data_IF_883134089964
#
_entry.id   IF_883134089964
#
_cell.length_a   1.000
_cell.length_b   1.000
_cell.length_c   1.000
_cell.angle_alpha   90.00
_cell.angle_beta   90.00
_cell.angle_gamma   90.00
#
_symmetry.space_group_name_H-M   'P 1'
#
loop_
_entity.id
_entity.type
_entity.pdbx_description
1 polymer ?
#
# COMPACT_ATOMS: atom_id res chain seq x y z
N UNK A 1 15.75 -61.96 9.85
CA UNK A 1 14.73 -61.64 10.67
C UNK A 1 15.08 -59.95 11.70
N UNK A 2 15.80 -60.10 12.29
CA UNK A 2 17.11 -58.77 12.48
C UNK A 2 17.68 -57.88 11.55
N UNK A 3 17.65 -58.23 10.86
CA UNK A 3 18.08 -56.90 9.34
C UNK A 3 17.11 -56.33 8.72
N UNK A 4 16.02 -56.73 8.70
CA UNK A 4 14.25 -56.12 8.07
C UNK A 4 13.88 -55.37 8.89
N UNK A 5 14.04 -55.27 10.23
CA UNK A 5 13.55 -54.21 11.61
C UNK A 5 14.46 -53.33 11.69
N UNK A 6 15.81 -53.40 11.08
CA UNK A 6 16.61 -52.21 11.47
C UNK A 6 16.40 -51.16 10.12
N UNK A 7 16.06 -51.88 8.68
CA UNK A 7 15.44 -51.29 7.57
C UNK A 7 14.29 -50.67 7.71
N UNK A 8 13.75 -50.93 8.38
CA UNK A 8 12.31 -50.58 8.60
C UNK A 8 11.91 -48.91 9.62
N UNK A 9 13.28 -49.38 10.41
CA UNK A 9 13.53 -48.14 11.38
C UNK A 9 14.17 -47.05 10.94
N UNK A 10 15.09 -47.40 10.20
CA UNK A 10 16.04 -46.34 9.30
C UNK A 10 15.11 -45.39 8.11
N UNK A 11 13.98 -46.28 7.51
CA UNK A 11 12.77 -45.57 6.95
C UNK A 11 11.51 -44.75 7.42
N UNK A 12 11.56 -45.26 9.17
CA UNK A 12 10.56 -44.33 9.69
C UNK A 12 11.55 -43.00 10.14
N UNK A 13 12.58 -43.11 10.50
CA UNK A 13 13.67 -42.54 10.65
C UNK A 13 13.44 -40.89 9.77
N UNK A 14 13.83 -41.28 8.43
CA UNK A 14 14.34 -41.20 7.06
C UNK A 14 12.75 -39.92 6.71
N UNK A 15 11.65 -40.55 6.83
CA UNK A 15 10.07 -39.81 6.65
C UNK A 15 9.68 -38.77 7.68
N UNK A 16 10.13 -39.51 9.25
CA UNK A 16 9.94 -38.84 10.34
C UNK A 16 10.85 -37.41 10.34
N UNK A 17 12.06 -37.20 9.71
CA UNK A 17 12.97 -36.21 9.32
C UNK A 17 12.27 -35.60 8.25
N UNK A 18 12.04 -36.17 7.18
CA UNK A 18 11.50 -35.33 5.95
C UNK A 18 10.13 -34.46 6.06
N UNK A 19 9.10 -34.78 6.89
CA UNK A 19 8.27 -34.48 7.56
C UNK A 19 8.62 -32.96 8.89
N UNK A 20 9.25 -33.67 9.21
CA UNK A 20 10.18 -32.01 10.32
C UNK A 20 10.36 -31.13 9.41
N UNK A 21 11.43 -31.05 8.55
CA UNK A 21 11.87 -30.48 7.74
C UNK A 21 10.74 -29.61 6.63
N UNK A 22 9.68 -30.60 6.40
CA UNK A 22 8.79 -29.73 5.72
C UNK A 22 8.06 -28.83 6.73
N UNK A 23 7.93 -29.29 7.76
CA UNK A 23 7.16 -28.67 9.02
C UNK A 23 7.73 -27.70 9.63
N UNK A 24 9.28 -27.14 9.00
CA UNK A 24 10.14 -26.02 9.91
C UNK A 24 9.68 -25.15 8.75
N UNK A 25 10.38 -25.62 7.46
CA UNK A 25 10.43 -24.69 6.23
C UNK A 25 9.05 -24.02 5.99
N UNK A 26 7.74 -24.62 6.60
CA UNK A 26 7.00 -23.28 6.08
C UNK A 26 6.33 -22.99 7.33
N UNK A 27 6.49 -22.56 8.21
CA UNK A 27 6.06 -22.16 9.85
C UNK A 27 7.49 -20.84 9.58
N UNK A 28 7.14 -19.38 9.45
CA UNK A 28 7.58 -18.55 9.89
C UNK A 28 7.83 -17.47 8.80
N UNK A 29 7.72 -17.49 7.49
CA UNK A 29 7.79 -16.33 7.35
C UNK A 29 6.12 -15.66 6.88
N UNK A 30 5.56 -14.28 8.27
CA UNK A 30 4.86 -13.58 8.22
C UNK A 30 3.81 -13.56 6.70
N UNK A 31 3.09 -14.05 6.56
CA UNK A 31 2.02 -13.50 4.95
C UNK A 31 1.85 -12.11 5.47
N UNK A 32 2.33 -11.37 4.19
CA UNK A 32 2.30 -10.42 3.59
C UNK A 32 0.80 -9.54 4.03
N UNK A 33 1.09 -8.33 5.00
CA UNK A 33 -0.55 -7.65 4.92
C UNK A 33 -1.39 -7.15 3.80
N UNK A 34 -2.24 -6.86 4.21
CA UNK A 34 -2.74 -6.40 2.90
C UNK A 34 -2.45 -5.02 2.47
N UNK A 35 -1.58 -4.05 3.49
CA UNK A 35 -0.89 -2.64 3.16
C UNK A 35 0.26 -3.27 2.14
N UNK A 36 0.88 -4.21 3.02
CA UNK A 36 2.02 -4.33 1.76
C UNK A 36 2.12 -5.07 0.18
N UNK A 37 0.61 -5.96 -0.05
CA UNK A 37 0.34 -6.15 -1.02
C UNK A 37 -0.18 -5.02 -1.88
N UNK A 38 -0.85 -4.34 -1.21
CA UNK A 38 -1.56 -2.91 -2.43
C UNK A 38 -0.15 -2.30 -2.74
N UNK A 39 0.81 -1.90 -1.79
CA UNK A 39 2.03 -1.06 -2.08
C UNK A 39 2.87 -1.84 -2.89
N UNK A 40 2.65 -3.17 -2.82
CA UNK A 40 3.78 -3.91 -3.78
C UNK A 40 2.95 -3.88 -5.14
N UNK A 41 1.35 -3.93 -5.31
CA UNK A 41 0.76 -4.24 -6.69
C UNK A 41 0.67 -2.19 -6.80
N UNK A 42 0.73 -1.51 -6.44
CA UNK A 42 0.53 0.22 -6.57
C UNK A 42 1.98 0.60 -7.23
N UNK A 43 3.13 -0.28 -6.75
CA UNK A 43 4.15 0.26 -7.58
C UNK A 43 4.52 -0.51 -8.57
N UNK A 44 4.24 -1.58 -8.28
CA UNK A 44 4.00 -2.27 -10.23
C UNK A 44 2.72 -1.55 -10.84
N UNK A 45 1.89 -0.85 -10.58
CA UNK A 45 0.79 -0.40 -11.64
C UNK A 45 1.68 1.16 -11.97
N UNK A 46 2.72 2.06 -10.99
CA UNK A 46 3.39 2.65 -11.29
C UNK A 46 4.59 3.28 -12.44
N UNK A 47 5.54 1.64 -11.70
CA UNK A 47 6.37 1.30 -12.84
C UNK A 47 5.95 1.11 -14.33
N UNK A 48 4.56 0.46 -14.46
CA UNK A 48 4.57 0.28 -15.78
C UNK A 48 4.20 1.49 -16.64
N UNK A 49 4.36 2.15 -16.26
CA UNK A 49 4.02 3.34 -16.82
C UNK A 49 5.14 4.08 -17.15
N UNK A 50 6.22 3.87 -16.59
CA UNK A 50 7.29 4.56 -16.94
C UNK A 50 8.51 4.10 -18.15
N UNK A 51 9.38 4.67 -18.58
CA UNK A 51 10.27 3.83 -19.46
C UNK A 51 10.77 3.05 -19.20
N UNK A 52 11.36 1.96 -19.84
CA UNK A 52 12.61 0.89 -19.81
C UNK A 52 13.44 1.59 -18.98
N UNK A 53 13.61 0.67 -18.23
CA UNK A 53 14.75 0.95 -16.88
C UNK A 53 14.70 2.24 -15.89
N UNK A 54 12.86 3.04 -15.77
CA UNK A 54 12.64 4.00 -14.85
C UNK A 54 11.98 3.21 -13.83
N UNK A 55 12.35 3.75 -12.49
CA UNK A 55 10.98 3.25 -11.59
C UNK A 55 11.05 4.18 -10.77
N UNK A 56 9.66 4.71 -10.13
CA UNK A 56 9.54 5.53 -9.12
C UNK A 56 10.41 5.37 -7.39
N UNK A 57 10.43 6.21 -6.92
CA UNK A 57 11.84 6.07 -5.99
C UNK A 57 10.85 6.41 -4.11
N UNK A 58 10.30 5.56 -3.87
CA UNK A 58 9.86 5.45 -2.25
C UNK A 58 10.78 6.60 -1.65
N UNK A 59 9.61 7.45 -1.03
CA UNK A 59 10.26 8.50 0.32
C UNK A 59 9.74 8.44 1.21
N UNK A 60 9.93 9.36 2.45
CA UNK A 60 9.34 9.24 3.69
C UNK A 60 8.77 10.83 4.47
N UNK A 61 9.17 11.76 3.21
CA UNK A 61 8.71 12.92 3.59
C UNK A 61 7.71 13.33 4.22
N UNK A 62 6.90 13.01 3.82
CA UNK A 62 5.23 12.80 3.97
C UNK A 62 4.62 11.77 5.39
N UNK A 63 5.68 10.90 5.64
CA UNK A 63 5.31 9.86 6.04
C UNK A 63 4.33 10.01 7.36
N UNK A 64 4.96 11.05 8.49
CA UNK A 64 5.05 11.41 9.65
C UNK A 64 3.13 11.86 9.28
N UNK A 65 3.38 12.95 8.70
CA UNK A 65 1.75 13.87 8.36
C UNK A 65 0.68 13.11 7.95
N UNK A 66 1.15 11.83 6.86
CA UNK A 66 0.05 10.98 6.63
C UNK A 66 -0.22 9.86 7.87
N UNK A 67 0.97 9.51 8.65
CA UNK A 67 0.45 8.37 9.97
C UNK A 67 -0.99 9.44 10.70
N UNK A 68 -0.04 10.96 11.26
CA UNK A 68 -1.28 11.63 12.10
C UNK A 68 -2.75 12.17 11.50
N UNK A 69 -2.68 12.26 9.78
CA UNK A 69 -3.77 12.02 9.66
C UNK A 69 -4.26 10.70 9.78
N UNK A 70 -4.14 9.51 8.89
CA UNK A 70 -4.48 8.22 9.55
C UNK A 70 -5.22 8.28 11.27
N UNK A 71 -4.28 8.96 11.87
CA UNK A 71 -4.90 8.73 13.63
C UNK A 71 -5.72 9.46 13.78
N UNK A 72 -6.53 10.37 12.91
CA UNK A 72 -7.64 11.10 12.48
C UNK A 72 -9.02 10.29 12.42
N UNK A 73 -8.81 9.43 11.81
CA UNK A 73 -10.20 8.47 11.28
C UNK A 73 -10.89 8.33 12.52
N UNK A 74 -12.29 8.53 12.86
CA UNK A 74 -12.68 8.15 13.87
C UNK A 74 -13.03 6.62 13.95
N UNK A 75 -13.58 6.35 15.23
CA UNK A 75 -13.98 4.82 15.22
C UNK A 75 -15.04 4.66 14.20
N UNK A 76 -15.63 5.21 13.85
CA UNK A 76 -16.84 5.54 12.83
C UNK A 76 -16.61 5.32 11.64
N UNK A 77 -14.89 4.96 10.84
CA UNK A 77 -14.54 5.11 9.71
C UNK A 77 -14.43 6.08 9.32
N UNK A 78 -14.98 7.80 10.43
CA UNK A 78 -15.07 8.71 9.42
C UNK A 78 -13.62 10.20 9.94
N UNK A 79 -13.69 10.92 8.96
CA UNK A 79 -13.02 11.69 9.44
C UNK A 79 -13.43 13.68 8.29
N UNK A 80 -12.64 14.39 8.33
CA UNK A 80 -13.23 15.28 7.29
C UNK A 80 -11.83 15.45 6.17
N UNK A 81 -12.56 15.93 5.22
CA UNK A 81 -11.89 16.64 4.42
C UNK A 81 -10.53 17.16 4.45
N UNK A 82 -10.63 18.11 5.22
CA UNK A 82 -9.10 18.69 5.80
C UNK A 82 -8.12 18.04 6.42
N UNK A 83 -8.62 17.20 7.12
CA UNK A 83 -7.92 16.22 7.80
C UNK A 83 -6.70 14.92 6.94
N UNK A 84 -7.61 14.53 5.76
CA UNK A 84 -7.49 13.20 5.12
C UNK A 84 -6.68 13.53 3.57
N UNK A 85 -6.64 15.05 3.11
CA UNK A 85 -5.52 15.63 2.02
C UNK A 85 -4.85 16.37 2.18
N UNK A 86 -3.80 16.36 1.21
CA UNK A 86 -3.04 17.70 1.56
C UNK A 86 -2.52 17.68 -0.36
N UNK A 87 -2.56 18.95 -0.62
CA UNK A 87 -1.97 19.01 -2.30
C UNK A 87 -1.26 20.53 -2.17
N UNK A 88 -0.31 20.20 -2.09
CA UNK A 88 0.73 21.44 -2.80
C UNK A 88 0.57 21.80 -4.21
N UNK A 89 0.71 22.82 -4.92
CA UNK A 89 0.15 23.03 -6.00
C UNK A 89 1.67 23.46 -6.93
N UNK A 90 2.83 23.42 -6.68
CA UNK A 90 3.81 24.05 -6.90
C UNK A 90 4.02 24.89 -7.73
N UNK A 91 3.23 25.93 -7.29
CA UNK A 91 3.34 27.65 -8.03
C UNK A 91 2.92 27.59 -9.28
N UNK A 92 3.72 28.28 -9.86
CA UNK A 92 4.20 28.11 -11.54
C UNK A 92 5.19 27.28 -12.00
N UNK A 93 5.50 26.16 -11.14
CA UNK A 93 6.29 25.39 -11.32
C UNK A 93 5.60 23.64 -11.55
N UNK A 94 6.31 23.11 -11.90
CA UNK A 94 6.34 21.42 -12.99
C UNK A 94 5.95 20.68 -11.89
N UNK A 95 6.26 20.75 -10.43
CA UNK A 95 6.04 19.51 -9.50
C UNK A 95 4.83 19.96 -8.67
N UNK A 96 4.22 18.72 -8.32
CA UNK A 96 3.04 18.70 -7.49
C UNK A 96 3.31 17.76 -6.23
N UNK A 97 2.99 18.51 -4.74
CA UNK A 97 2.97 16.89 -3.97
C UNK A 97 1.77 17.26 -3.75
N UNK A 98 1.56 15.81 -3.61
CA UNK A 98 -0.60 15.48 -2.69
C UNK A 98 -0.10 14.44 -2.08
N UNK A 99 -0.74 14.11 -0.40
CA UNK A 99 -1.00 12.53 -0.25
C UNK A 99 -2.84 12.81 0.10
N UNK A 100 -2.99 11.43 0.06
CA UNK A 100 -4.75 11.68 0.08
C UNK A 100 -4.93 10.11 0.84
N UNK A 101 -5.88 10.01 2.42
CA UNK A 101 -6.26 8.88 2.75
C UNK A 101 -7.79 8.50 1.52
N UNK A 102 -7.24 7.11 1.38
CA UNK A 102 -8.47 6.33 0.59
C UNK A 102 -9.99 6.77 1.51
N UNK A 103 -10.88 7.65 1.02
CA UNK A 103 -12.25 7.92 1.13
C UNK A 103 -13.33 7.98 0.11
N UNK A 104 -14.30 7.70 0.68
CA UNK A 104 -15.87 7.73 -0.55
C UNK A 104 -16.82 8.63 0.70
N UNK A 105 -17.05 9.63 -0.42
CA UNK A 105 -16.18 10.23 -1.09
C UNK A 105 -14.94 10.52 -1.53
N UNK A 106 -14.41 11.35 -2.43
CA UNK A 106 -12.94 11.61 -2.54
C UNK A 106 -12.82 13.22 -1.92
N UNK A 107 -11.92 13.03 -0.59
CA UNK A 107 -11.69 13.62 0.22
C UNK A 107 -11.27 15.22 -0.18
N UNK A 108 -10.23 14.87 -1.47
CA UNK A 108 -9.55 16.23 -2.48
C UNK A 108 -10.90 16.77 -3.39
N UNK A 109 -12.13 16.78 -3.43
CA UNK A 109 -12.59 16.98 -3.94
C UNK A 109 -13.92 18.32 -3.10
N UNK A 110 -13.38 18.35 -1.86
CA UNK A 110 -13.97 19.18 -1.27
C UNK A 110 -12.73 20.42 -0.96
N UNK A 111 -12.87 21.91 -1.54
CA UNK A 111 -12.33 22.90 -1.04
C UNK A 111 -12.15 23.21 -0.09
N UNK A 112 -13.48 23.26 0.82
CA UNK A 112 -14.01 24.12 1.95
C UNK A 112 -13.38 23.05 2.97
N UNK A 113 -12.79 21.85 2.95
CA UNK A 113 -11.72 21.08 3.80
C UNK A 113 -12.87 20.75 5.23
N UNK A 114 -14.28 20.96 4.63
CA UNK A 114 -14.94 20.47 5.72
C UNK A 114 -16.32 19.34 5.36
N UNK A 115 -16.02 19.00 4.81
CA UNK A 115 -16.58 17.61 3.72
C UNK A 115 -16.02 16.26 5.26
N UNK A 116 -17.11 15.29 6.16
CA UNK A 116 -16.91 14.70 6.34
C UNK A 116 -17.61 13.69 5.53
N UNK A 117 -15.72 12.48 5.64
CA UNK A 117 -16.05 11.70 4.44
C UNK A 117 -15.71 10.21 5.32
N UNK A 118 -16.17 9.13 4.79
CA UNK A 118 -15.98 8.11 4.91
C UNK A 118 -14.43 7.02 4.41
N UNK A 119 -13.38 6.80 5.43
CA UNK A 119 -12.17 6.44 5.04
C UNK A 119 -12.65 4.93 4.65
N UNK A 120 -12.23 4.65 3.01
CA UNK A 120 -12.45 3.25 2.25
C UNK A 120 -11.45 1.98 3.51
N UNK A 121 -11.85 1.35 4.27
CA UNK A 121 -10.89 0.18 4.68
C UNK A 121 -10.77 -0.72 3.30
N UNK A 122 -9.46 -1.08 2.85
CA UNK A 122 -8.60 -1.94 1.92
C UNK A 122 -8.81 -3.06 2.08
N UNK A 123 -9.26 -3.97 0.90
CA UNK A 123 -9.19 -5.30 1.17
C UNK A 123 -9.22 -5.58 -0.38
N UNK A 124 -8.97 -7.02 -0.55
CA UNK A 124 -8.06 -7.90 -1.79
C UNK A 124 -9.14 -7.40 -2.67
N UNK A 125 -10.91 -7.43 -2.35
CA UNK A 125 -11.21 -7.13 -3.61
C UNK A 125 -11.47 -5.60 -4.31
N UNK A 126 -11.19 -4.63 -3.27
CA UNK A 126 -11.53 -3.32 -3.72
C UNK A 126 -9.95 -2.57 -3.87
N UNK A 127 -8.91 -3.18 -3.63
CA UNK A 127 -7.39 -2.81 -3.81
C UNK A 127 -7.45 -1.96 -5.04
N UNK A 128 -7.73 -3.18 -6.43
CA UNK A 128 -7.63 -2.10 -7.53
C UNK A 128 -8.56 -1.24 -7.71
N UNK A 129 -9.28 -0.84 -7.18
CA UNK A 129 -10.05 0.53 -7.66
C UNK A 129 -9.18 1.69 -7.34
N UNK A 130 -8.12 1.53 -6.27
CA UNK A 130 -7.80 2.80 -5.74
C UNK A 130 -6.16 2.58 -6.61
N UNK A 131 -6.13 2.15 -7.18
CA UNK A 131 -4.44 2.38 -8.78
C UNK A 131 -4.14 3.60 -8.12
N UNK A 132 -2.70 4.24 -9.43
CA UNK A 132 -2.65 5.47 -9.37
C UNK A 132 -3.50 6.45 -10.08
N UNK A 133 -4.39 6.09 -11.21
CA UNK A 133 -5.55 6.88 -11.72
C UNK A 133 -6.40 7.54 -10.63
N UNK A 134 -6.75 6.88 -9.45
CA UNK A 134 -7.52 7.67 -8.47
C UNK A 134 -7.08 8.63 -7.65
N UNK A 135 -5.78 8.99 -7.87
CA UNK A 135 -5.13 9.79 -7.16
C UNK A 135 -4.49 10.85 -8.39
N UNK A 136 -4.37 10.58 -9.36
CA UNK A 136 -3.82 11.23 -10.36
C UNK A 136 -4.82 11.68 -11.35
N UNK A 137 -5.53 13.05 -11.93
CA UNK A 137 -6.54 12.65 -12.43
C UNK A 137 -6.19 13.63 -14.11
N UNK A 138 -4.88 13.35 -13.95
CA UNK A 138 -4.42 14.55 -15.57
C UNK A 138 -2.88 13.37 -15.51
N UNK A 139 -3.33 12.21 -15.65
CA UNK A 139 -1.94 11.29 -16.13
C UNK A 139 -0.86 11.56 -17.36
N UNK A 140 -1.83 12.21 -18.40
CA UNK A 140 -1.18 12.81 -19.44
C UNK A 140 -0.71 13.56 -19.93
N UNK A 141 -0.80 14.32 -18.32
CA UNK A 141 0.61 15.96 -18.40
C UNK A 141 1.49 15.43 -17.12
N UNK A 142 1.32 14.61 -16.30
CA UNK A 142 2.15 14.33 -15.60
C UNK A 142 2.82 12.83 -15.15
N UNK A 143 4.00 12.73 -14.29
CA UNK A 143 4.37 11.54 -14.07
C UNK A 143 4.81 11.17 -12.73
N UNK A 144 4.07 10.04 -11.94
CA UNK A 144 4.72 10.18 -10.72
C UNK A 144 6.61 10.02 -10.67
N UNK A 145 6.97 10.81 -9.45
CA UNK A 145 8.31 10.32 -9.58
C UNK A 145 8.34 10.02 -8.16
N UNK A 146 7.90 10.58 -7.51
CA UNK A 146 8.34 9.72 -5.88
C UNK A 146 7.41 9.24 -5.50
N UNK A 147 7.46 8.02 -4.31
CA UNK A 147 5.67 7.74 -3.42
C UNK A 147 5.83 7.72 -2.03
N UNK A 148 5.08 7.88 -1.28
CA UNK A 148 4.94 6.74 -0.01
C UNK A 148 3.54 6.20 0.03
N UNK A 149 3.88 4.95 1.01
CA UNK A 149 2.67 4.76 0.86
C UNK A 149 2.58 4.18 3.21
N UNK A 150 1.63 4.85 3.70
CA UNK A 150 1.03 5.03 5.27
C UNK A 150 0.02 3.97 5.41
N UNK A 151 0.19 2.90 6.57
CA UNK A 151 -1.09 2.22 6.66
C UNK A 151 -1.55 2.41 8.26
N UNK A 152 -2.32 2.12 8.60
CA UNK A 152 -3.11 1.77 9.97
C UNK A 152 -3.91 1.16 10.14
N UNK A 153 -3.80 0.18 11.20
CA UNK A 153 -4.84 -1.31 11.23
C UNK A 153 -5.53 -0.47 12.58
N UNK A 154 -7.17 -0.21 12.19
CA UNK A 154 -7.74 -0.37 13.13
C UNK A 154 -8.98 -1.42 13.31
N UNK A 155 -9.60 -1.71 14.53
CA UNK A 155 -10.74 -2.48 14.51
C UNK A 155 -10.68 -3.99 13.50
N UNK A 156 -9.02 -4.58 12.95
CA UNK A 156 -9.11 -5.62 12.18
C UNK A 156 -9.08 -4.62 10.41
N UNK A 157 -8.86 -3.63 10.39
CA UNK A 157 -9.28 -2.92 9.13
C UNK A 157 -8.48 -2.02 8.64
N UNK A 158 -7.69 -2.49 7.48
CA UNK A 158 -6.31 -1.22 6.96
C UNK A 158 -7.02 -0.27 6.11
N UNK A 159 -6.45 0.97 6.67
CA UNK A 159 -6.67 2.06 6.06
C UNK A 159 -5.51 2.82 5.47
N UNK A 160 -5.60 3.32 4.50
CA UNK A 160 -4.16 3.29 3.77
C UNK A 160 -4.29 5.22 3.32
N UNK A 161 -3.54 6.20 3.31
CA UNK A 161 -2.89 6.54 2.52
C UNK A 161 -1.49 7.04 1.59
N UNK A 162 -2.00 7.53 0.68
CA UNK A 162 -1.32 7.79 -0.24
C UNK A 162 -0.47 8.63 -0.71
N UNK A 163 0.68 9.02 -0.72
CA UNK A 163 1.73 10.24 -1.27
C UNK A 163 2.55 10.13 -2.71
N UNK A 164 2.13 11.00 -3.38
CA UNK A 164 2.72 11.28 -4.86
C UNK A 164 3.55 12.55 -4.88
N UNK A 165 4.66 12.45 -5.38
CA UNK A 165 5.23 13.70 -6.00
C UNK A 165 5.15 13.54 -7.56
N UNK A 166 4.45 14.08 -8.08
CA UNK A 166 4.29 14.56 -9.50
C UNK A 166 5.01 15.19 -10.46
N UNK A 167 5.61 15.22 -10.97
CA UNK A 167 6.19 16.10 -12.74
C UNK A 167 5.35 15.91 -13.34
N UNK A 168 5.58 17.17 -14.08
CA UNK A 168 4.58 17.64 -15.35
C UNK A 168 5.70 17.21 -16.48
N UNK A 169 4.87 16.27 -17.31
CA UNK A 169 5.63 16.15 -18.87
C UNK A 169 6.60 17.01 -19.28
N UNK A 170 7.83 16.74 -20.18
CA UNK A 170 7.80 17.43 -21.02
C UNK A 170 6.76 17.60 -22.09
N UNK A 171 6.54 18.69 -22.18
CA UNK A 171 5.57 18.66 -23.34
C UNK A 171 6.43 18.31 -25.13
#
# INVERSE_FOLDING_TARGET
MKKTRRFVALLLAAVLALALFTACGAAGQPQPTIGEKYEKWFVEQLNSKLPEGKSVQKVDVEHSKMMAALEKIGKDGKFTSKEGWYRDAGGKEKDSHCWLIISDPVAWSDTSGTLVVDAVPLTPENMTKYGPSYFVLEEQLYRTKEYDIATRVMDGKTYVAVYLHLEKRPS
#
